data_IF_441465282640
#
_entry.id   IF_441465282640
#
_cell.length_a   1.000
_cell.length_b   1.000
_cell.length_c   1.000
_cell.angle_alpha   90.00
_cell.angle_beta   90.00
_cell.angle_gamma   90.00
#
_symmetry.space_group_name_H-M   'P 1'
#
loop_
_entity.id
_entity.type
_entity.pdbx_description
1 polymer ?
#
# COMPACT_ATOMS: atom_id res chain seq x y z
N UNK A 1 -11.60 9.07 -14.46
CA UNK A 1 -11.02 8.08 -13.05
C UNK A 1 -12.01 7.19 -12.26
N UNK A 2 -12.05 5.99 -12.68
CA UNK A 2 -12.99 5.17 -12.14
C UNK A 2 -12.15 4.24 -10.82
N UNK A 3 -11.93 4.81 -9.95
CA UNK A 3 -11.60 4.15 -8.71
C UNK A 3 -12.61 4.51 -7.21
N UNK A 4 -13.74 4.04 -6.90
CA UNK A 4 -15.08 4.13 -6.72
C UNK A 4 -14.38 4.53 -5.03
N UNK A 5 -13.67 3.78 -4.23
CA UNK A 5 -13.15 3.66 -2.69
C UNK A 5 -12.73 5.01 -2.09
N UNK A 6 -11.73 5.67 -2.94
CA UNK A 6 -11.58 7.13 -2.72
C UNK A 6 -12.51 8.15 -2.36
N UNK A 7 -13.26 7.91 -3.16
CA UNK A 7 -14.72 8.70 -3.11
C UNK A 7 -15.68 8.41 -2.14
N UNK A 8 -15.56 7.38 -1.15
CA UNK A 8 -16.24 6.92 -0.02
C UNK A 8 -15.95 7.58 1.14
N UNK A 9 -17.05 8.10 2.37
CA UNK A 9 -16.10 7.94 3.32
C UNK A 9 -16.01 6.83 4.07
N UNK A 10 -15.95 6.72 5.63
CA UNK A 10 -15.61 5.49 6.53
C UNK A 10 -17.13 4.85 6.48
N UNK A 11 -17.94 5.35 5.99
CA UNK A 11 -19.75 4.81 6.17
C UNK A 11 -20.21 4.73 4.93
N UNK A 12 -19.20 4.52 4.01
CA UNK A 12 -19.68 4.21 2.61
C UNK A 12 -20.23 5.18 1.61
N UNK A 13 -20.71 6.37 2.21
CA UNK A 13 -21.60 7.31 1.38
C UNK A 13 -20.28 7.93 0.49
N UNK A 14 -20.90 8.51 -0.82
CA UNK A 14 -20.20 9.34 -1.69
C UNK A 14 -19.65 10.68 -1.42
N UNK A 15 -19.13 10.86 -0.83
CA UNK A 15 -18.72 12.57 -0.47
C UNK A 15 -17.18 12.89 -0.43
N UNK A 16 -16.73 13.47 -0.84
CA UNK A 16 -15.47 14.39 -1.16
C UNK A 16 -14.70 15.08 0.09
N UNK A 17 -14.26 13.79 0.74
CA UNK A 17 -13.72 13.81 1.85
C UNK A 17 -11.44 14.20 1.80
N UNK A 18 -11.26 14.31 0.65
CA UNK A 18 -10.24 14.71 -0.15
C UNK A 18 -10.28 16.48 -0.39
N UNK A 19 -9.38 17.00 0.06
CA UNK A 19 -8.70 18.31 -0.66
C UNK A 19 -7.89 17.82 -2.36
N UNK A 20 -8.24 18.92 -2.98
CA UNK A 20 -7.46 19.30 -4.38
C UNK A 20 -6.27 18.43 -4.75
N UNK A 21 -5.09 18.78 -3.59
CA UNK A 21 -3.81 18.60 -3.49
C UNK A 21 -4.00 16.91 -3.46
N UNK A 22 -4.51 16.34 -2.81
CA UNK A 22 -4.25 14.89 -2.46
C UNK A 22 -4.92 14.33 -3.87
N UNK A 23 -6.11 14.88 -4.58
CA UNK A 23 -6.31 14.06 -5.19
C UNK A 23 -5.61 14.21 -6.62
N UNK A 24 -5.13 15.49 -6.81
CA UNK A 24 -3.92 15.57 -8.19
C UNK A 24 -2.27 14.73 -7.50
N UNK A 25 -2.05 15.26 -6.11
CA UNK A 25 -0.83 13.51 -6.13
C UNK A 25 -1.53 12.43 -6.32
N UNK A 26 -2.80 12.07 -6.09
CA UNK A 26 -3.31 10.55 -5.90
C UNK A 26 -3.18 10.20 -7.70
N UNK A 27 -4.20 11.28 -8.43
CA UNK A 27 -3.83 10.71 -9.76
C UNK A 27 -2.53 11.15 -10.54
N UNK A 28 -1.44 11.69 -10.07
CA UNK A 28 -0.11 11.64 -10.60
C UNK A 28 0.30 10.56 -10.78
N UNK A 29 0.41 9.54 -8.91
CA UNK A 29 0.60 8.48 -8.94
C UNK A 29 0.31 7.14 -9.43
N UNK A 30 -1.21 7.46 -9.64
CA UNK A 30 -2.19 6.55 -10.55
C UNK A 30 -2.20 6.24 -12.19
N UNK A 31 -1.56 7.44 -12.60
CA UNK A 31 -1.22 7.42 -13.99
C UNK A 31 -0.11 6.86 -14.27
N UNK A 32 1.01 6.90 -13.08
CA UNK A 32 2.02 5.59 -13.23
C UNK A 32 2.02 4.65 -13.58
N UNK A 33 1.01 3.55 -12.59
CA UNK A 33 0.12 2.55 -13.18
C UNK A 33 -0.65 2.09 -13.98
N UNK A 34 -1.08 2.85 -14.80
CA UNK A 34 -1.89 3.00 -16.05
C UNK A 34 -0.66 2.82 -17.02
N UNK A 35 0.48 3.54 -17.16
CA UNK A 35 0.82 3.47 -17.89
C UNK A 35 2.06 2.20 -17.99
N UNK A 36 2.08 1.67 -16.92
CA UNK A 36 3.18 0.22 -16.44
C UNK A 36 2.43 -0.53 -17.18
N UNK A 37 1.44 -1.04 -16.24
CA UNK A 37 0.06 -2.39 -16.91
C UNK A 37 -0.19 -2.15 -18.32
N UNK A 38 -0.24 -0.80 -19.03
CA UNK A 38 -0.72 -0.70 -20.43
C UNK A 38 0.86 -1.01 -21.03
N UNK A 39 1.58 -0.82 -20.92
CA UNK A 39 3.43 -1.61 -21.52
C UNK A 39 3.20 -3.02 -21.41
N UNK A 40 2.56 -3.75 -20.47
CA UNK A 40 2.70 -5.06 -20.47
C UNK A 40 1.48 -5.70 -21.37
N UNK A 41 0.21 -4.51 -22.42
CA UNK A 41 -0.29 -5.13 -23.38
C UNK A 41 -1.63 -5.21 -22.19
N UNK A 42 -1.89 -4.54 -21.37
CA UNK A 42 -3.41 -4.99 -20.60
C UNK A 42 -4.13 -3.28 -20.83
N UNK A 43 -5.34 -3.24 -20.89
CA UNK A 43 -6.11 -2.11 -20.65
C UNK A 43 -5.47 -1.30 -19.02
N UNK A 44 -4.36 -0.73 -19.01
CA UNK A 44 -3.92 -0.11 -17.48
C UNK A 44 -5.23 1.06 -16.93
N UNK A 45 -5.78 1.32 -18.09
CA UNK A 45 -7.30 2.29 -17.19
C UNK A 45 -8.00 1.10 -16.71
N UNK A 46 -8.69 0.33 -17.05
CA UNK A 46 -9.65 -0.96 -17.27
C UNK A 46 -9.04 -1.50 -15.49
N UNK A 47 -7.95 -1.82 -15.56
CA UNK A 47 -7.68 -2.56 -14.36
C UNK A 47 -7.34 -1.84 -13.53
N UNK A 48 -6.34 -0.46 -13.48
CA UNK A 48 -6.09 0.52 -12.43
C UNK A 48 -6.71 0.25 -11.02
N UNK A 49 -7.90 0.14 -10.97
CA UNK A 49 -8.41 -0.27 -9.32
C UNK A 49 -7.68 -1.38 -8.57
N UNK A 50 -7.46 -2.96 -9.46
CA UNK A 50 -6.79 -3.82 -9.38
C UNK A 50 -5.79 -3.76 -8.71
N UNK A 51 -4.84 -3.15 -9.99
CA UNK A 51 -3.76 -2.84 -9.63
C UNK A 51 -2.95 -2.14 -8.94
N UNK A 52 -3.91 -1.34 -8.10
CA UNK A 52 -3.41 -0.53 -6.89
C UNK A 52 -3.57 -1.10 -5.32
N UNK A 53 -4.75 -2.21 -5.73
CA UNK A 53 -4.95 -3.57 -4.33
C UNK A 53 -3.90 -4.40 -4.53
N UNK A 54 -3.20 -4.49 -5.62
CA UNK A 54 -2.62 -5.51 -5.41
C UNK A 54 -1.33 -5.15 -4.95
N UNK A 55 -0.70 -3.88 -5.60
CA UNK A 55 0.26 -3.96 -5.46
C UNK A 55 0.57 -2.34 -3.86
N UNK A 56 -0.46 -2.37 -3.39
CA UNK A 56 -1.12 -2.13 -1.76
C UNK A 56 -0.99 -3.20 -1.08
N UNK A 57 -1.60 -4.26 -1.23
CA UNK A 57 -1.59 -5.33 0.04
C UNK A 57 -0.25 -6.07 -0.10
N UNK A 58 0.53 -6.22 -1.32
CA UNK A 58 1.93 -6.83 -1.69
C UNK A 58 2.87 -5.91 -0.31
N UNK A 59 2.66 -4.50 -0.71
CA UNK A 59 3.41 -3.82 -0.05
C UNK A 59 3.44 -3.69 1.40
N UNK A 60 1.80 -3.66 1.66
CA UNK A 60 1.71 -3.86 3.29
C UNK A 60 2.25 -5.62 3.94
N UNK A 61 1.75 -6.10 3.29
CA UNK A 61 2.32 -8.02 3.43
C UNK A 61 3.55 -7.67 4.16
N UNK A 62 4.20 -7.37 2.85
CA UNK A 62 5.86 -7.36 3.53
C UNK A 62 6.31 -6.68 4.80
N UNK A 63 5.90 -5.35 4.27
CA UNK A 63 6.05 -4.34 5.77
C UNK A 63 5.58 -4.94 7.56
N UNK A 64 4.76 -6.06 6.78
CA UNK A 64 4.22 -6.58 8.18
C UNK A 64 5.18 -7.82 8.21
N UNK A 65 5.40 -8.61 7.72
CA UNK A 65 6.54 -10.11 7.60
C UNK A 65 7.40 -9.46 8.12
N UNK A 66 8.27 -7.68 7.51
CA UNK A 66 9.67 -7.39 8.43
C UNK A 66 9.69 -7.29 9.57
N UNK A 67 8.41 -6.47 9.95
CA UNK A 67 7.99 -5.85 11.16
C UNK A 67 8.21 -7.33 12.77
N UNK A 68 7.41 -8.59 12.05
CA UNK A 68 6.87 -9.74 12.57
C UNK A 68 8.59 -10.14 12.84
N UNK A 69 9.23 -10.14 11.51
CA UNK A 69 10.69 -10.63 11.40
C UNK A 69 11.69 -10.27 12.67
N UNK A 70 11.55 -8.71 12.64
CA UNK A 70 12.24 -8.26 13.76
C UNK A 70 11.55 -8.16 15.06
N UNK A 71 10.60 -8.43 15.36
CA UNK A 71 10.12 -8.86 16.56
C UNK A 71 10.21 -10.22 17.14
N UNK A 72 10.81 -10.78 16.42
CA UNK A 72 11.11 -12.44 16.86
C UNK A 72 12.58 -12.49 16.86
N UNK A 73 13.45 -11.49 16.22
CA UNK A 73 14.96 -11.68 16.19
C UNK A 73 15.96 -10.72 17.63
N UNK A 74 14.34 -9.84 17.95
CA UNK A 74 14.65 -9.14 18.78
C UNK A 74 15.30 -9.80 19.97
N UNK A 75 13.80 -10.59 20.43
CA UNK A 75 14.12 -11.53 21.93
C UNK A 75 15.00 -12.48 21.62
N UNK A 76 15.67 -12.80 21.41
CA UNK A 76 16.54 -13.35 21.00
C UNK A 76 17.88 -13.30 20.89
N UNK A 77 18.14 -12.05 20.50
CA UNK A 77 19.53 -11.04 20.79
C UNK A 77 19.38 -10.63 22.42
N UNK A 78 18.89 -10.30 22.53
CA UNK A 78 18.54 -10.12 23.72
C UNK A 78 18.58 -11.07 24.99
N UNK A 79 17.87 -12.19 24.72
CA UNK A 79 17.96 -12.95 26.05
C UNK A 79 19.76 -13.83 26.39
N UNK A 80 20.19 -14.00 25.00
CA UNK A 80 21.42 -15.38 25.38
C UNK A 80 22.57 -13.91 25.37
N UNK A 81 22.69 -13.14 24.93
CA UNK A 81 23.61 -11.80 25.11
C UNK A 81 23.43 -11.34 26.71
N UNK A 82 22.30 -11.23 27.02
CA UNK A 82 22.53 -10.70 28.46
C UNK A 82 22.68 -10.94 29.85
N UNK A 83 22.66 -13.11 29.08
CA UNK A 83 23.23 -13.35 30.00
C UNK A 83 24.60 -13.90 30.37
N UNK A 84 25.30 -13.99 29.23
CA UNK A 84 26.75 -14.10 28.89
C UNK A 84 27.36 -12.93 29.84
N UNK A 85 26.84 -11.54 29.59
CA UNK A 85 27.52 -10.48 30.12
C UNK A 85 27.05 -10.06 31.52
N UNK A 86 26.54 -11.14 32.04
CA UNK A 86 25.83 -10.15 33.73
C UNK A 86 26.66 -11.64 34.21
#
# INVERSE_FOLDING_TARGET
MRISGSKRNASGEIYNWWTDKTKQIFKNKTDCFVKQYSDYGLDGKRTLAENIADNGGLHQAYAAFSSWKNKQISPIKTSWIRRIFS
#
